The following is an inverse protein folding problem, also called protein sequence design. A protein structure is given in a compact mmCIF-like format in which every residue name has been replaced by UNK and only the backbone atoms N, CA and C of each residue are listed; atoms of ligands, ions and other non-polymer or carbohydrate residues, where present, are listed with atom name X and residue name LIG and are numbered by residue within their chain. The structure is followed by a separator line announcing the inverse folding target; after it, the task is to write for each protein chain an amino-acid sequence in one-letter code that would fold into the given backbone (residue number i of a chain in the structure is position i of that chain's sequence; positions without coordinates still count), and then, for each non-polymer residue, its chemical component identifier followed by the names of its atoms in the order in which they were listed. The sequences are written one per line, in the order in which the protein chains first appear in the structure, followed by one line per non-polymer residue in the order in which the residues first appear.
data_IF_553775028776
#
_entry.id   IF_553775028776
#
_cell.length_a   1.000
_cell.length_b   1.000
_cell.length_c   1.000
_cell.angle_alpha   90.00
_cell.angle_beta   90.00
_cell.angle_gamma   90.00
#
_symmetry.space_group_name_H-M   'P 1'
#
loop_
_entity.id
_entity.type
_entity.pdbx_description
1 polymer ?
#
# COMPACT_ATOMS: atom_id res chain seq x y z
N UNK A 1 21.40 -23.40 -61.66
CA UNK A 1 20.90 -24.09 -60.37
C UNK A 1 19.80 -23.23 -59.37
N UNK A 2 18.38 -23.87 -59.89
CA UNK A 2 17.61 -24.84 -58.98
C UNK A 2 17.08 -23.42 -57.73
N UNK A 3 16.07 -22.61 -57.97
CA UNK A 3 15.13 -23.58 -58.41
C UNK A 3 13.77 -22.31 -58.02
N UNK A 4 12.72 -22.42 -58.71
CA UNK A 4 11.14 -22.40 -59.12
C UNK A 4 10.65 -21.53 -57.57
N UNK A 5 10.30 -20.43 -57.39
CA UNK A 5 8.45 -20.08 -58.13
C UNK A 5 7.56 -20.50 -56.68
N UNK A 6 5.79 -19.86 -56.98
CA UNK A 6 5.15 -18.84 -57.84
C UNK A 6 4.39 -18.08 -56.74
N UNK A 7 3.37 -16.99 -57.51
CA UNK A 7 2.17 -16.67 -57.65
C UNK A 7 1.59 -15.98 -56.10
N UNK A 8 0.69 -14.94 -56.04
CA UNK A 8 0.03 -14.36 -57.17
C UNK A 8 -0.61 -13.07 -56.69
N UNK A 9 -0.48 -11.93 -57.42
CA UNK A 9 -2.26 -11.62 -57.94
C UNK A 9 -3.54 -11.74 -56.85
N UNK A 10 -4.73 -11.25 -56.93
CA UNK A 10 -4.86 -9.82 -57.28
C UNK A 10 -6.08 -9.61 -56.51
N UNK A 11 -6.54 -8.24 -56.43
CA UNK A 11 -7.72 -7.51 -56.04
C UNK A 11 -8.59 -7.83 -55.25
N UNK A 12 -9.04 -6.79 -54.36
CA UNK A 12 -10.45 -5.88 -53.92
C UNK A 12 -10.66 -5.31 -54.49
N UNK A 13 -11.03 -4.48 -55.49
CA UNK A 13 -11.96 -3.64 -55.64
C UNK A 13 -13.43 -3.59 -55.19
N UNK A 14 -13.79 -1.98 -54.72
CA UNK A 14 -14.91 -0.98 -54.65
C UNK A 14 -14.85 -0.23 -53.75
N UNK A 15 -15.01 0.98 -54.36
CA UNK A 15 -14.98 2.79 -54.27
C UNK A 15 -16.09 3.16 -54.86
N UNK A 16 -17.49 3.18 -54.41
CA UNK A 16 -18.36 3.84 -55.28
C UNK A 16 -19.20 4.57 -54.10
N UNK A 17 -18.87 5.94 -53.84
CA UNK A 17 -19.62 6.99 -54.69
C UNK A 17 -21.02 7.31 -54.28
N UNK A 18 -21.65 8.58 -53.79
CA UNK A 18 -21.29 9.87 -53.42
C UNK A 18 -22.38 10.96 -52.71
N UNK A 19 -22.01 12.02 -52.06
CA UNK A 19 -22.22 12.86 -51.67
C UNK A 19 -24.04 13.55 -51.80
N UNK A 20 -24.40 13.40 -50.71
CA UNK A 20 -25.62 14.28 -50.13
C UNK A 20 -25.71 14.64 -49.02
N UNK A 21 -25.96 15.83 -48.06
CA UNK A 21 -26.19 17.22 -48.55
C UNK A 21 -26.33 17.95 -47.01
N UNK A 22 -25.97 18.80 -46.48
CA UNK A 22 -25.79 19.92 -45.92
C UNK A 22 -27.02 20.43 -44.65
N UNK A 23 -26.09 20.96 -43.69
CA UNK A 23 -26.76 21.20 -42.52
C UNK A 23 -28.27 21.18 -41.82
N UNK A 24 -28.24 20.74 -40.37
CA UNK A 24 -29.40 21.23 -40.00
C UNK A 24 -29.20 21.40 -38.43
N UNK A 25 -28.81 22.04 -37.57
CA UNK A 25 -28.77 22.61 -36.25
C UNK A 25 -27.88 22.05 -34.98
N UNK A 26 -26.71 22.65 -34.35
CA UNK A 26 -26.68 22.56 -33.30
C UNK A 26 -27.97 22.46 -32.51
N UNK A 27 -28.08 21.29 -31.52
CA UNK A 27 -28.83 21.22 -29.78
C UNK A 27 -28.00 19.91 -29.05
N UNK A 28 -27.17 20.14 -27.55
CA UNK A 28 -27.67 19.23 -26.76
C UNK A 28 -26.50 18.74 -26.34
N UNK A 29 -25.63 19.49 -26.02
CA UNK A 29 -24.72 18.81 -25.65
C UNK A 29 -24.58 18.48 -23.46
N UNK A 30 -25.97 17.73 -23.44
CA UNK A 30 -26.35 17.34 -22.58
C UNK A 30 -26.51 15.09 -21.90
N UNK A 31 -25.70 14.78 -22.96
CA UNK A 31 -25.63 13.24 -22.56
C UNK A 31 -24.47 12.90 -21.97
N UNK A 32 -23.29 13.13 -22.38
CA UNK A 32 -21.80 12.87 -21.71
C UNK A 32 -21.91 13.13 -20.38
N UNK A 33 -22.54 13.82 -19.51
CA UNK A 33 -22.85 14.39 -18.22
C UNK A 33 -22.78 12.62 -17.17
N UNK A 34 -23.73 11.80 -17.80
CA UNK A 34 -24.21 10.69 -17.04
C UNK A 34 -23.56 9.45 -16.55
N UNK A 35 -22.50 9.44 -17.50
CA UNK A 35 -21.13 8.09 -17.15
C UNK A 35 -20.23 8.21 -16.12
N UNK A 36 -20.49 8.54 -14.74
CA UNK A 36 -19.61 8.17 -13.90
C UNK A 36 -20.34 7.93 -12.50
N UNK A 37 -21.58 7.47 -13.02
CA UNK A 37 -22.27 7.11 -11.81
C UNK A 37 -22.08 5.17 -11.78
N UNK A 38 -20.57 5.44 -10.95
CA UNK A 38 -20.22 4.18 -10.47
C UNK A 38 -21.23 3.57 -9.90
N UNK A 39 -21.70 2.29 -9.67
CA UNK A 39 -22.68 1.96 -9.11
C UNK A 39 -21.95 1.76 -7.63
N UNK A 40 -22.44 2.10 -6.92
CA UNK A 40 -22.00 1.33 -5.57
C UNK A 40 -23.03 0.29 -4.66
N UNK A 41 -22.17 -0.84 -5.87
CA UNK A 41 -22.77 -1.83 -4.68
C UNK A 41 -22.07 -2.00 -3.90
N UNK A 42 -22.38 -2.09 -2.64
CA UNK A 42 -21.33 -2.33 -0.99
C UNK A 42 -21.78 -3.74 -0.83
N UNK A 43 -20.71 -5.29 -1.31
CA UNK A 43 -20.84 -6.08 -1.11
C UNK A 43 -20.79 -5.97 0.56
N UNK A 44 -21.92 -6.96 1.33
CA UNK A 44 -21.59 -7.05 2.13
C UNK A 44 -21.43 -8.45 3.05
N UNK A 45 -20.33 -8.63 4.08
CA UNK A 45 -19.44 -9.42 4.50
C UNK A 45 -19.55 -10.15 6.01
N UNK A 46 -20.61 -11.03 6.60
CA UNK A 46 -20.78 -11.15 7.29
C UNK A 46 -19.28 -12.00 8.49
N UNK A 47 -19.38 -11.49 9.59
CA UNK A 47 -17.68 -11.82 9.99
C UNK A 47 -18.08 -12.27 11.48
N UNK A 48 -17.48 -13.40 11.89
CA UNK A 48 -17.75 -13.89 14.05
C UNK A 48 -16.93 -13.45 14.49
N UNK A 49 -17.43 -12.66 15.54
CA UNK A 49 -16.17 -12.51 16.26
C UNK A 49 -16.37 -12.77 17.90
N UNK A 50 -15.84 -12.60 18.92
CA UNK A 50 -15.73 -12.81 19.93
C UNK A 50 -16.17 -11.72 20.68
N UNK A 51 -17.68 -12.00 21.88
CA UNK A 51 -18.13 -11.21 22.14
C UNK A 51 -17.41 -10.08 22.85
N UNK A 52 -16.54 -10.36 23.57
CA UNK A 52 -15.50 -9.27 23.91
C UNK A 52 -15.19 -8.30 23.29
N UNK A 53 -14.39 -9.00 21.98
CA UNK A 53 -14.14 -8.08 20.69
C UNK A 53 -15.16 -7.07 20.52
N UNK A 54 -16.33 -7.33 20.18
CA UNK A 54 -17.45 -6.71 19.75
C UNK A 54 -17.68 -5.25 20.97
N UNK A 55 -17.57 -6.02 22.34
CA UNK A 55 -17.68 -5.10 23.11
C UNK A 55 -16.28 -3.27 22.91
N UNK A 56 -15.45 -3.71 22.61
CA UNK A 56 -14.20 -3.00 22.77
C UNK A 56 -14.55 -2.10 21.29
N UNK A 57 -14.85 -3.01 20.05
CA UNK A 57 -15.38 -2.23 19.05
C UNK A 57 -16.64 -1.18 18.92
N UNK A 58 -17.27 -1.45 20.08
CA UNK A 58 -18.36 -0.31 20.54
C UNK A 58 -17.58 0.94 21.08
N UNK A 59 -16.61 0.30 22.08
CA UNK A 59 -16.38 1.51 22.69
C UNK A 59 -15.49 2.40 22.14
N UNK A 60 -14.57 1.67 20.51
CA UNK A 60 -14.23 2.92 19.95
C UNK A 60 -15.09 3.66 18.93
N UNK A 61 -16.41 2.43 18.43
CA UNK A 61 -16.72 3.25 17.87
C UNK A 61 -17.55 5.00 18.12
N UNK A 62 -17.69 4.63 19.61
CA UNK A 62 -18.45 5.91 20.70
C UNK A 62 -17.32 6.93 20.29
N UNK A 63 -16.51 6.74 21.10
CA UNK A 63 -15.28 7.03 21.69
C UNK A 63 -14.38 8.01 20.40
N UNK A 64 -13.94 7.25 18.84
CA UNK A 64 -14.02 7.78 17.79
C UNK A 64 -14.94 8.51 16.81
N UNK A 65 -16.12 8.86 17.58
CA UNK A 65 -16.80 9.42 16.48
C UNK A 65 -17.81 9.00 15.12
N UNK A 66 -17.30 7.71 15.12
CA UNK A 66 -17.73 6.81 13.58
C UNK A 66 -19.65 6.78 14.03
N UNK A 67 -20.14 6.79 12.37
CA UNK A 67 -21.26 6.73 12.69
C UNK A 67 -22.16 5.34 12.92
N UNK A 68 -20.92 4.46 12.91
CA UNK A 68 -21.48 2.84 13.13
C UNK A 68 -20.37 1.96 13.25
N UNK A 69 -20.83 0.81 13.27
CA UNK A 69 -19.36 -0.18 13.46
C UNK A 69 -19.25 -0.91 11.61
N UNK A 70 -19.75 -0.12 10.67
CA UNK A 70 -19.32 -0.70 9.03
C UNK A 70 -18.59 0.78 9.25
N UNK A 71 -18.56 1.85 9.58
CA UNK A 71 -17.79 2.83 9.07
C UNK A 71 -16.50 2.69 9.96
N UNK A 72 -16.05 2.34 11.03
CA UNK A 72 -15.06 2.06 12.38
C UNK A 72 -14.28 1.31 11.08
N UNK A 73 -15.38 -0.39 10.59
CA UNK A 73 -14.43 -1.73 10.04
C UNK A 73 -13.88 -0.77 8.29
N UNK A 74 -14.83 0.34 7.97
CA UNK A 74 -13.78 0.24 6.67
C UNK A 74 -12.60 0.92 6.76
N UNK A 75 -12.68 2.39 7.73
CA UNK A 75 -11.68 3.02 8.37
C UNK A 75 -10.22 2.28 8.82
N UNK A 76 -10.74 1.41 9.07
CA UNK A 76 -9.38 0.03 10.05
C UNK A 76 -9.00 -1.10 8.94
N UNK A 77 -9.88 -0.97 7.92
CA UNK A 77 -9.96 -1.75 6.92
C UNK A 77 -8.38 -0.97 5.72
N UNK A 78 -9.07 0.32 5.61
CA UNK A 78 -8.46 1.23 4.40
C UNK A 78 -6.44 1.40 5.08
N UNK A 79 -6.73 1.25 6.60
CA UNK A 79 -5.33 1.43 7.56
C UNK A 79 -4.72 0.40 6.87
N UNK A 80 -5.19 -0.49 7.06
CA UNK A 80 -4.47 -1.91 7.29
C UNK A 80 -4.08 -2.48 5.73
N UNK A 81 -4.85 -1.86 4.58
CA UNK A 81 -4.49 -2.14 3.22
C UNK A 81 -3.54 -0.92 2.85
N UNK A 82 -3.41 0.09 3.74
CA UNK A 82 -2.46 1.19 3.00
C UNK A 82 -1.25 0.82 3.83
N UNK A 83 -1.31 0.36 5.14
CA UNK A 83 0.11 -0.31 5.59
C UNK A 83 0.65 -1.48 5.16
N UNK A 84 -0.39 -2.61 4.01
CA UNK A 84 -0.26 -3.45 3.40
C UNK A 84 0.98 -3.23 2.17
N UNK A 85 0.09 -2.36 1.60
CA UNK A 85 0.33 -1.36 0.44
C UNK A 85 1.93 -0.82 0.52
N UNK A 86 2.13 0.29 1.16
CA UNK A 86 3.82 0.58 1.53
C UNK A 86 4.60 -0.20 1.84
N UNK A 87 4.32 -1.37 2.78
CA UNK A 87 5.06 -2.55 2.87
C UNK A 87 5.83 -3.39 1.90
N UNK A 88 4.55 -3.96 0.65
CA UNK A 88 4.76 -4.00 -0.56
C UNK A 88 5.27 -3.35 -1.33
N UNK A 89 5.28 -1.73 -1.31
CA UNK A 89 5.79 -0.61 -2.38
C UNK A 89 7.05 -1.03 -2.12
N UNK A 90 7.93 -1.40 -1.23
CA UNK A 90 9.50 -1.69 -0.92
C UNK A 90 10.49 -1.88 -2.21
N UNK A 91 10.14 -1.47 -2.94
CA UNK A 91 11.16 -1.33 -4.34
C UNK A 91 11.50 -0.20 -4.98
N UNK A 92 13.20 -0.63 -5.31
CA UNK A 92 14.17 0.28 -5.53
C UNK A 92 14.87 0.88 -4.47
N UNK A 93 15.53 2.28 -4.66
CA UNK A 93 15.92 3.37 -3.66
C UNK A 93 14.78 4.27 -2.80
N UNK A 94 14.41 3.82 -1.30
CA UNK A 94 13.54 4.03 -0.58
C UNK A 94 14.30 4.90 0.99
N UNK A 95 13.76 6.07 0.93
CA UNK A 95 14.14 6.07 2.43
C UNK A 95 12.83 5.85 3.44
N UNK A 96 13.35 5.46 4.87
CA UNK A 96 12.30 5.38 5.87
C UNK A 96 12.64 5.49 7.25
N UNK A 97 12.07 5.57 8.34
CA UNK A 97 12.45 5.45 9.52
C UNK A 97 11.81 4.09 10.07
N UNK A 98 12.62 3.93 10.95
CA UNK A 98 12.20 2.35 11.85
C UNK A 98 12.05 2.92 13.06
N UNK A 99 10.88 2.60 14.12
CA UNK A 99 11.05 2.96 15.44
C UNK A 99 10.97 1.60 16.32
N UNK A 100 12.05 1.07 17.42
CA UNK A 100 12.12 -0.06 17.88
C UNK A 100 11.74 0.59 19.47
N UNK A 101 11.27 -0.39 20.39
CA UNK A 101 11.57 0.08 21.70
C UNK A 101 11.65 -1.24 22.39
N UNK A 102 12.68 -1.46 23.29
CA UNK A 102 13.31 -2.29 24.16
C UNK A 102 13.34 -1.95 25.27
N UNK A 103 13.16 -3.15 26.69
CA UNK A 103 14.06 -2.76 27.89
C UNK A 103 15.86 -2.79 27.95
N UNK A 104 15.89 -1.65 28.71
CA UNK A 104 17.51 -1.40 29.11
C UNK A 104 18.41 -2.61 29.06
N UNK A 105 17.88 -4.01 29.27
CA UNK A 105 18.78 -5.05 29.54
C UNK A 105 18.84 -5.71 28.22
N UNK A 106 18.37 -5.43 27.35
CA UNK A 106 17.86 -5.71 25.86
C UNK A 106 18.51 -5.13 24.54
N UNK A 107 20.16 -4.58 24.75
CA UNK A 107 20.49 -3.92 23.62
C UNK A 107 21.14 -4.71 23.10
N UNK A 108 21.58 -5.84 23.26
CA UNK A 108 22.51 -7.04 22.50
C UNK A 108 22.20 -6.81 21.20
N UNK A 109 20.90 -7.13 21.05
CA UNK A 109 19.99 -7.86 19.30
C UNK A 109 19.86 -6.42 19.00
N UNK A 110 19.69 -5.40 19.24
CA UNK A 110 19.61 -4.15 18.71
C UNK A 110 21.14 -3.91 18.13
N UNK A 111 21.91 -3.63 18.63
CA UNK A 111 23.16 -3.41 18.48
C UNK A 111 24.07 -4.69 17.09
N UNK A 112 23.46 -5.58 17.60
CA UNK A 112 23.64 -7.13 16.46
C UNK A 112 22.85 -6.90 15.45
N UNK A 113 21.70 -6.19 15.31
CA UNK A 113 20.57 -5.99 13.90
C UNK A 113 21.87 -4.59 13.17
N UNK A 114 21.73 -3.78 13.64
CA UNK A 114 22.39 -2.06 13.40
C UNK A 114 23.38 -2.37 12.71
N UNK A 115 24.43 -3.66 13.27
CA UNK A 115 25.53 -3.66 12.21
C UNK A 115 25.52 -4.25 11.59
N UNK A 116 24.38 -6.03 11.12
CA UNK A 116 23.80 -6.28 10.09
C UNK A 116 23.66 -5.74 8.74
N UNK A 117 23.13 -4.29 9.29
CA UNK A 117 22.18 -3.40 8.06
C UNK A 117 22.92 -1.89 8.38
N UNK A 118 24.29 -1.76 9.04
CA UNK A 118 24.57 -0.42 8.72
C UNK A 118 24.43 0.13 7.43
N UNK A 119 24.77 -0.35 6.45
CA UNK A 119 25.44 -0.08 4.92
C UNK A 119 23.47 0.83 4.73
N UNK A 120 22.50 0.28 5.16
CA UNK A 120 21.45 1.14 4.75
C UNK A 120 20.92 2.21 6.35
N UNK A 121 21.83 1.99 7.10
CA UNK A 121 21.64 2.56 8.23
C UNK A 121 22.20 4.09 8.07
N UNK A 122 21.66 5.48 7.65
CA UNK A 122 22.19 6.80 7.82
C UNK A 122 22.63 7.48 9.20
N UNK A 123 21.27 6.95 10.26
CA UNK A 123 21.25 7.82 11.39
C UNK A 123 20.79 6.96 12.54
N UNK A 124 21.50 6.98 13.59
CA UNK A 124 20.78 6.03 14.81
C UNK A 124 20.67 7.02 15.94
N UNK A 125 19.15 7.44 16.50
CA UNK A 125 19.02 8.11 17.90
C UNK A 125 18.76 6.62 18.73
N UNK A 126 19.54 6.72 20.05
CA UNK A 126 19.09 6.05 20.94
C UNK A 126 18.79 6.71 22.25
N UNK A 127 17.77 6.17 22.97
CA UNK A 127 16.88 7.29 23.86
C UNK A 127 16.23 6.57 24.95
N UNK A 128 17.00 7.11 26.38
CA UNK A 128 16.21 6.41 27.10
C UNK A 128 14.96 7.36 27.93
N UNK A 129 13.74 6.67 27.44
CA UNK A 129 12.53 7.44 27.67
C UNK A 129 11.94 6.84 29.61
N UNK A 130 11.97 6.00 29.85
CA UNK A 130 11.72 5.66 31.19
C UNK A 130 12.78 4.84 31.93
N UNK A 131 12.62 4.64 33.48
CA UNK A 131 13.58 3.61 34.59
C UNK A 131 14.12 2.38 33.23
N UNK A 132 13.45 1.80 32.64
CA UNK A 132 13.69 0.79 32.43
C UNK A 132 13.32 0.40 30.61
N UNK A 133 13.11 1.48 30.11
CA UNK A 133 12.70 1.44 28.44
C UNK A 133 13.53 2.46 28.16
N UNK A 134 14.08 1.82 26.59
CA UNK A 134 14.79 2.46 25.37
C UNK A 134 14.09 2.67 24.11
N UNK A 135 14.43 3.98 23.24
CA UNK A 135 13.32 4.14 22.09
C UNK A 135 14.67 4.45 21.30
N UNK A 136 14.89 3.51 20.09
CA UNK A 136 15.28 4.04 19.24
C UNK A 136 14.85 4.06 17.83
N UNK A 137 15.45 4.85 17.31
CA UNK A 137 14.72 5.39 15.74
C UNK A 137 16.30 5.33 14.99
N UNK A 138 15.75 4.49 13.41
CA UNK A 138 16.44 4.26 12.75
C UNK A 138 16.36 5.22 11.51
N UNK A 139 17.13 5.89 11.08
CA UNK A 139 16.70 6.79 9.62
C UNK A 139 17.76 5.42 8.60
N UNK A 140 17.07 5.49 7.36
CA UNK A 140 17.34 4.13 6.34
C UNK A 140 17.39 4.96 5.02
N UNK A 141 17.89 4.85 4.19
CA UNK A 141 18.41 5.25 2.84
C UNK A 141 19.02 3.68 2.53
N UNK A 142 18.06 2.97 1.22
CA UNK A 142 19.05 2.23 0.82
C UNK A 142 17.76 1.63 -0.43
N UNK A 143 18.11 0.16 -0.48
CA UNK A 143 17.02 -1.08 -1.00
C UNK A 143 15.92 -1.00 -0.20
N UNK A 144 14.57 -0.80 -0.97
CA UNK A 144 13.82 -1.10 -0.20
C UNK A 144 13.46 -2.62 0.22
N UNK A 145 13.97 -3.45 -0.54
CA UNK A 145 14.30 -5.20 0.02
C UNK A 145 14.84 -5.41 1.30
N UNK A 146 16.46 -4.48 1.43
CA UNK A 146 17.19 -4.41 2.41
C UNK A 146 16.35 -3.63 3.70
N UNK A 147 15.74 -2.66 3.59
CA UNK A 147 14.93 -2.17 4.58
C UNK A 147 13.71 -3.14 5.01
N UNK A 148 12.90 -3.98 4.34
CA UNK A 148 11.81 -4.56 4.41
C UNK A 148 12.59 -5.85 5.09
N UNK A 149 13.44 -6.58 4.81
CA UNK A 149 15.03 -7.31 5.39
C UNK A 149 15.11 -6.95 7.01
N UNK A 150 15.38 -5.59 6.85
CA UNK A 150 16.09 -5.19 8.55
C UNK A 150 14.33 -5.39 9.35
N UNK A 151 13.38 -5.08 8.59
CA UNK A 151 12.21 -4.55 9.78
C UNK A 151 11.77 -5.91 10.15
N UNK A 152 11.87 -6.62 9.55
CA UNK A 152 11.30 -8.24 9.46
C UNK A 152 12.10 -9.05 10.63
N UNK A 153 13.51 -8.47 10.69
CA UNK A 153 14.99 -9.33 11.76
C UNK A 153 14.52 -8.37 12.62
N UNK A 154 13.97 -7.02 13.07
CA UNK A 154 13.33 -6.32 14.28
C UNK A 154 12.34 -7.29 14.68
N UNK A 155 11.26 -7.19 13.47
CA UNK A 155 9.87 -8.02 14.17
C UNK A 155 9.86 -9.26 15.20
N UNK A 156 11.19 -10.14 14.39
CA UNK A 156 11.33 -11.91 14.72
C UNK A 156 12.04 -11.69 16.29
N UNK A 157 12.72 -10.38 16.64
CA UNK A 157 13.33 -10.55 17.70
C UNK A 157 12.43 -10.66 19.25
N UNK A 158 12.13 -11.69 19.35
CA UNK A 158 11.24 -11.45 21.08
C UNK A 158 11.15 -10.79 22.11
N UNK A 159 12.78 -10.00 22.16
CA UNK A 159 12.84 -8.84 23.29
C UNK A 159 12.75 -7.47 22.60
N UNK A 160 12.13 -7.57 22.12
CA UNK A 160 11.81 -5.76 21.52
C UNK A 160 10.45 -5.79 21.66
N UNK A 161 9.86 -4.60 22.22
CA UNK A 161 8.12 -4.61 22.25
C UNK A 161 7.41 -3.67 21.08
N UNK A 162 8.45 -2.95 20.73
CA UNK A 162 7.55 -2.25 19.47
C UNK A 162 8.24 -2.27 18.13
N UNK A 163 8.11 -2.49 17.33
CA UNK A 163 8.77 -2.57 15.55
C UNK A 163 8.05 -1.55 14.84
N UNK A 164 8.08 -0.14 14.66
CA UNK A 164 7.16 0.42 13.49
C UNK A 164 8.06 1.14 12.43
N UNK A 165 7.63 0.59 10.80
CA UNK A 165 8.42 1.04 10.02
C UNK A 165 7.32 2.14 9.42
N UNK A 166 7.92 2.96 8.84
CA UNK A 166 7.36 4.33 8.47
C UNK A 166 8.07 4.79 6.58
N UNK A 167 7.62 4.61 5.75
CA UNK A 167 8.51 4.76 4.60
C UNK A 167 7.93 6.57 3.96
N UNK A 168 9.16 7.16 3.86
CA UNK A 168 8.92 8.56 3.40
C UNK A 168 8.85 8.35 1.79
#
# INVERSE_FOLDING_TARGET
MISRGPINGLIATKASCAKASLLITQSLPLISTLLTAQNRIMTIVSLSLPDQMIKEIDQIQESGGFAGRSELFRAAIRLMLEDSKEKNSLNGRVNAIIVVTHDESNEEPITRLKHEFEQIVRTHIHNKISHSNCIEVFLLEGDGKKVSSMTKAFQKEDKLKTVKLMII
#
